data_IF_728972190220
#
_entry.id   IF_728972190220
#
_cell.length_a   1.000
_cell.length_b   1.000
_cell.length_c   1.000
_cell.angle_alpha   90.00
_cell.angle_beta   90.00
_cell.angle_gamma   90.00
#
_symmetry.space_group_name_H-M   'P 1'
#
loop_
_entity.id
_entity.type
_entity.pdbx_description
1 polymer ?
#
# COMPACT_ATOMS: atom_id res chain seq x y z
N UNK A 1 -8.55 -12.96 17.86
CA UNK A 1 -9.42 -13.66 17.32
C UNK A 1 -9.20 -14.20 15.81
N UNK A 2 -9.35 -13.26 14.83
CA UNK A 2 -9.39 -13.08 13.24
C UNK A 2 -7.25 -13.62 12.93
N UNK A 3 -6.66 -13.04 13.78
CA UNK A 3 -4.59 -13.28 12.80
C UNK A 3 -4.18 -14.33 14.07
N UNK A 4 -5.04 -14.06 14.95
CA UNK A 4 -4.44 -14.78 16.30
C UNK A 4 -3.25 -13.59 17.38
N UNK A 5 -2.48 -14.17 18.09
CA UNK A 5 -1.76 -13.13 18.74
C UNK A 5 -0.12 -13.45 18.64
N UNK A 6 0.69 -12.27 17.68
CA UNK A 6 2.08 -12.46 17.72
C UNK A 6 2.84 -12.78 19.10
N UNK A 7 2.21 -12.74 19.93
CA UNK A 7 2.92 -12.60 21.49
C UNK A 7 3.30 -13.86 21.86
N UNK A 8 2.21 -15.43 21.05
CA UNK A 8 2.49 -16.56 20.66
C UNK A 8 3.25 -17.12 19.94
N UNK A 9 4.15 -17.87 19.56
CA UNK A 9 5.29 -18.20 18.57
C UNK A 9 4.57 -18.99 17.55
N UNK A 10 3.73 -19.54 17.86
CA UNK A 10 2.79 -20.42 17.25
C UNK A 10 1.83 -19.33 16.14
N UNK A 11 1.65 -18.41 16.46
CA UNK A 11 0.60 -17.55 15.43
C UNK A 11 1.75 -16.01 15.33
N UNK A 12 3.24 -15.94 15.59
CA UNK A 12 4.21 -15.26 15.54
C UNK A 12 4.67 -15.93 14.19
N UNK A 13 4.97 -16.95 13.94
CA UNK A 13 5.60 -17.54 12.89
C UNK A 13 5.05 -17.76 11.71
N UNK A 14 2.98 -18.02 11.79
CA UNK A 14 2.22 -17.88 10.78
C UNK A 14 2.36 -16.54 10.35
N UNK A 15 2.03 -15.58 10.62
CA UNK A 15 1.66 -14.19 10.46
C UNK A 15 3.23 -13.56 9.93
N UNK A 16 4.25 -14.17 10.33
CA UNK A 16 5.23 -13.57 9.73
C UNK A 16 5.55 -14.48 8.17
N UNK A 17 5.38 -15.62 8.18
CA UNK A 17 5.39 -16.16 6.54
C UNK A 17 4.51 -15.73 5.42
N UNK A 18 3.65 -14.62 5.80
CA UNK A 18 2.88 -14.05 4.74
C UNK A 18 2.90 -12.45 4.94
N UNK A 19 3.61 -12.23 6.09
CA UNK A 19 3.40 -10.66 6.58
C UNK A 19 3.73 -10.00 4.96
N UNK A 20 3.30 -8.90 4.50
CA UNK A 20 3.64 -8.41 3.15
C UNK A 20 4.75 -7.29 3.40
N UNK A 21 4.98 -6.56 4.56
CA UNK A 21 6.48 -5.59 5.67
C UNK A 21 7.38 -6.71 5.51
N UNK A 22 7.33 -7.93 6.47
CA UNK A 22 8.39 -9.11 6.63
C UNK A 22 9.01 -9.71 5.14
N UNK A 23 8.21 -9.92 4.41
CA UNK A 23 8.53 -10.76 3.29
C UNK A 23 8.84 -9.81 2.06
N UNK A 24 9.43 -8.64 2.38
CA UNK A 24 10.15 -7.73 1.10
C UNK A 24 11.00 -8.09 0.63
N UNK A 25 11.59 -8.61 -0.52
CA UNK A 25 12.74 -8.95 -0.87
C UNK A 25 13.28 -8.12 -2.22
N UNK A 26 14.57 -8.45 -2.34
CA UNK A 26 15.27 -7.94 -3.97
C UNK A 26 14.92 -8.82 -5.10
N UNK A 27 14.06 -8.01 -5.11
CA UNK A 27 13.53 -9.10 -6.27
C UNK A 27 12.59 -7.35 -7.65
N UNK A 28 11.99 -7.76 -8.53
CA UNK A 28 11.13 -7.21 -9.18
C UNK A 28 9.65 -7.05 -8.74
N UNK A 29 9.44 -5.99 -8.42
CA UNK A 29 7.91 -5.76 -8.31
C UNK A 29 6.91 -4.88 -9.39
N UNK A 30 5.80 -5.15 -9.54
CA UNK A 30 4.39 -4.71 -10.63
C UNK A 30 4.91 -3.11 -9.85
N UNK A 31 4.09 -2.35 -11.30
CA UNK A 31 3.75 -1.03 -10.99
C UNK A 31 2.66 -1.09 -9.29
N UNK A 32 3.18 -0.59 -8.20
CA UNK A 32 2.40 -0.28 -6.94
C UNK A 32 1.96 1.28 -7.13
N UNK A 33 0.76 1.33 -7.02
CA UNK A 33 0.01 2.59 -6.05
C UNK A 33 -0.57 2.57 -4.75
N UNK A 34 -0.14 2.87 -3.85
CA UNK A 34 -0.15 2.42 -2.13
C UNK A 34 -0.83 3.71 -1.73
N UNK A 35 -1.98 3.51 -1.14
CA UNK A 35 -2.82 4.80 -0.42
C UNK A 35 -3.18 4.43 1.26
N UNK A 36 -3.22 5.84 1.59
CA UNK A 36 -3.24 6.04 2.95
C UNK A 36 -4.21 6.71 3.35
N UNK A 37 -4.74 7.16 4.73
CA UNK A 37 -5.22 8.21 4.91
C UNK A 37 -4.69 8.40 6.14
N UNK A 38 -4.47 9.99 6.39
CA UNK A 38 -3.35 10.15 7.53
C UNK A 38 -4.08 10.28 9.25
N UNK A 39 -5.35 10.51 9.12
CA UNK A 39 -6.44 10.74 10.13
C UNK A 39 -7.42 9.18 9.95
N UNK A 40 -6.87 8.06 9.75
CA UNK A 40 -7.73 6.79 9.90
C UNK A 40 -7.41 6.27 11.39
N UNK A 41 -8.20 6.15 11.96
CA UNK A 41 -7.95 5.87 13.11
C UNK A 41 -8.30 4.10 13.36
N UNK A 42 -8.55 3.26 12.28
CA UNK A 42 -8.51 1.89 12.47
C UNK A 42 -7.19 1.47 11.48
N UNK A 43 -6.56 1.79 10.48
CA UNK A 43 -5.00 1.40 10.18
C UNK A 43 -4.10 2.33 10.40
N UNK A 44 -3.59 2.73 10.93
CA UNK A 44 -2.85 3.99 10.85
C UNK A 44 -1.68 3.63 9.52
N UNK A 45 -2.12 5.40 9.30
CA UNK A 45 -0.91 5.55 7.68
C UNK A 45 0.38 4.84 7.49
N UNK A 46 1.65 4.66 9.17
CA UNK A 46 2.99 4.61 8.58
C UNK A 46 2.79 3.29 8.48
N UNK A 47 1.74 2.21 8.55
CA UNK A 47 1.79 0.90 7.88
C UNK A 47 2.23 0.92 6.17
N UNK A 48 1.38 1.57 5.45
CA UNK A 48 1.58 1.87 3.98
C UNK A 48 2.72 2.50 3.98
N UNK A 49 3.35 2.96 4.77
CA UNK A 49 4.52 4.61 4.54
C UNK A 49 5.84 3.53 4.64
N UNK A 50 5.74 2.23 5.86
CA UNK A 50 7.02 2.04 6.43
C UNK A 50 7.26 0.66 5.12
N UNK A 51 6.37 0.10 4.51
CA UNK A 51 6.02 -0.65 3.58
C UNK A 51 6.82 -0.36 2.22
N UNK A 52 6.42 0.83 1.68
CA UNK A 52 6.79 1.78 0.52
C UNK A 52 8.22 2.04 0.94
N UNK A 53 8.86 2.59 2.37
CA UNK A 53 9.84 2.65 2.00
C UNK A 53 11.01 1.37 2.57
N UNK A 54 10.74 0.28 2.41
CA UNK A 54 11.40 -0.69 2.55
C UNK A 54 11.00 -1.74 0.75
N UNK A 55 9.92 -1.09 -0.08
CA UNK A 55 10.03 -1.63 -1.03
C UNK A 55 10.69 -0.65 -1.50
N UNK A 56 10.88 0.63 -1.78
CA UNK A 56 12.01 1.56 -2.38
C UNK A 56 13.10 0.86 -2.46
N UNK A 57 13.64 0.48 -1.45
CA UNK A 57 15.36 0.17 -1.16
C UNK A 57 15.78 -1.21 -1.77
N UNK A 58 14.55 -2.13 -1.73
CA UNK A 58 14.92 -3.59 -2.48
C UNK A 58 14.40 -3.50 -3.34
N UNK A 59 13.45 -2.77 -4.42
CA UNK A 59 13.04 -3.47 -5.60
C UNK A 59 13.62 -3.44 -6.61
N UNK A 60 14.38 -4.11 -7.61
CA UNK A 60 15.25 -3.65 -8.53
C UNK A 60 14.70 -3.55 -9.84
N UNK A 61 13.36 -3.73 -9.91
CA UNK A 61 12.91 -3.07 -11.26
C UNK A 61 13.02 -1.86 -11.98
N UNK A 62 12.47 -1.14 -13.04
CA UNK A 62 11.68 0.34 -12.86
C UNK A 62 10.52 1.09 -12.59
N UNK A 63 9.76 -0.23 -12.34
CA UNK A 63 8.30 0.16 -12.44
C UNK A 63 7.93 1.06 -11.53
N UNK A 64 6.87 1.94 -11.35
CA UNK A 64 6.62 3.23 -10.93
C UNK A 64 6.01 2.56 -9.35
N UNK A 65 6.43 3.05 -8.14
CA UNK A 65 6.45 2.75 -6.63
C UNK A 65 5.64 4.30 -6.08
N UNK A 66 4.51 4.34 -5.91
CA UNK A 66 3.97 5.29 -5.19
C UNK A 66 3.32 5.90 -3.92
N UNK A 67 3.46 6.46 -3.28
CA UNK A 67 2.73 6.35 -1.86
C UNK A 67 2.04 7.41 -1.95
N UNK A 68 0.19 7.68 -1.97
CA UNK A 68 -0.39 8.66 -1.72
C UNK A 68 -0.89 8.63 -0.68
N UNK A 69 -0.67 9.78 0.18
CA UNK A 69 -1.14 9.49 1.89
C UNK A 69 -2.55 10.56 2.07
N UNK A 70 -3.52 10.82 1.47
CA UNK A 70 -4.77 11.62 1.77
C UNK A 70 -4.46 12.17 3.15
N UNK A 71 -4.23 13.79 3.22
CA UNK A 71 -3.95 14.44 4.64
C UNK A 71 -4.98 14.55 5.28
N UNK A 72 -6.43 14.73 4.62
CA UNK A 72 -7.92 14.95 5.23
C UNK A 72 -8.52 13.70 5.49
N UNK A 73 -8.30 12.34 4.71
CA UNK A 73 -8.55 11.47 4.81
C UNK A 73 -8.58 10.86 6.13
N UNK A 74 -9.80 9.92 6.40
CA UNK A 74 -9.31 8.39 7.55
C UNK A 74 -10.03 7.25 6.64
N UNK A 75 -10.08 6.42 7.40
CA UNK A 75 -10.16 4.88 6.71
C UNK A 75 -11.20 4.88 5.48
N UNK A 76 -12.35 5.67 5.07
CA UNK A 76 -13.27 5.46 4.57
C UNK A 76 -12.72 6.20 3.10
N UNK A 77 -11.55 7.02 3.41
CA UNK A 77 -11.38 7.69 2.28
C UNK A 77 -12.03 9.05 2.50
N UNK A 78 -11.96 10.20 1.58
CA UNK A 78 -12.36 11.66 1.89
C UNK A 78 -13.63 11.71 1.75
N UNK A 79 -14.47 12.34 2.27
CA UNK A 79 -16.09 12.70 2.96
C UNK A 79 -17.01 13.58 1.71
N UNK A 80 -15.99 14.04 0.98
CA UNK A 80 -16.31 15.04 0.08
C UNK A 80 -17.29 14.82 -0.89
N UNK A 81 -18.26 15.27 -1.83
CA UNK A 81 -19.28 14.33 -2.64
C UNK A 81 -17.69 14.21 -4.11
N UNK A 82 -17.30 15.32 -4.08
CA UNK A 82 -16.43 14.95 -5.69
C UNK A 82 -14.99 14.73 -5.01
N UNK A 83 -14.61 14.99 -4.01
CA UNK A 83 -13.19 14.32 -3.51
C UNK A 83 -13.17 12.92 -3.63
N UNK A 84 -14.10 12.21 -3.42
CA UNK A 84 -14.19 10.22 -3.49
C UNK A 84 -13.41 10.51 -5.03
N UNK A 85 -14.86 11.00 -5.62
CA UNK A 85 -14.39 11.27 -7.25
C UNK A 85 -12.85 11.48 -7.90
N UNK A 86 -12.27 12.08 -6.98
CA UNK A 86 -10.85 12.82 -7.36
C UNK A 86 -9.91 11.47 -7.02
N UNK A 87 -10.10 10.58 -6.47
CA UNK A 87 -9.50 9.42 -6.28
C UNK A 87 -9.45 8.23 -6.60
N UNK A 88 -10.61 8.09 -7.24
CA UNK A 88 -11.31 7.24 -8.17
C UNK A 88 -10.43 7.61 -9.45
N UNK A 89 -10.64 8.82 -9.69
CA UNK A 89 -10.31 9.31 -11.27
C UNK A 89 -8.39 8.91 -11.32
N UNK A 90 -7.80 9.13 -9.62
CA UNK A 90 -6.27 9.20 -9.82
C UNK A 90 -5.73 7.68 -9.89
N UNK A 91 -6.72 6.53 -9.10
CA UNK A 91 -6.94 5.19 -9.24
C UNK A 91 -6.85 4.36 -10.48
N UNK A 92 -7.39 5.57 -11.59
CA UNK A 92 -8.03 4.89 -12.71
C UNK A 92 -6.60 5.60 -13.89
N UNK A 93 -6.30 6.68 -13.66
CA UNK A 93 -5.07 7.05 -14.36
C UNK A 93 -3.73 6.54 -14.09
N UNK A 94 -3.50 5.83 -12.84
CA UNK A 94 -2.30 5.23 -12.69
C UNK A 94 -2.64 3.78 -13.41
N UNK A 95 -3.74 3.04 -13.12
CA UNK A 95 -4.03 1.67 -13.67
C UNK A 95 -3.58 1.86 -15.51
N UNK A 96 -4.40 2.89 -15.98
CA UNK A 96 -4.21 3.43 -17.35
C UNK A 96 -3.06 3.81 -17.83
N UNK A 97 -1.87 4.79 -17.26
CA UNK A 97 -0.52 5.00 -17.27
C UNK A 97 0.23 4.01 -17.48
N UNK A 98 -0.05 2.71 -16.42
CA UNK A 98 0.98 2.14 -16.01
C UNK A 98 0.33 0.63 -17.01
N UNK A 99 -0.44 0.56 -17.39
CA UNK A 99 -1.23 -0.60 -18.73
C UNK A 99 -0.41 -0.28 -19.99
N UNK A 100 -0.36 1.17 -20.22
CA UNK A 100 0.32 1.90 -21.82
C UNK A 100 1.50 1.42 -21.75
N UNK A 101 2.09 1.79 -20.51
CA UNK A 101 3.91 0.87 -20.17
C UNK A 101 4.67 0.22 -20.93
N UNK A 102 3.34 -1.11 -20.29
CA UNK A 102 3.37 -2.43 -20.79
C UNK A 102 3.59 -2.84 -22.33
N UNK A 103 3.09 -1.87 -23.34
CA UNK A 103 2.81 -2.43 -24.81
C UNK A 103 3.52 -1.22 -25.43
N UNK A 104 4.97 -1.16 -25.29
CA UNK A 104 5.70 -0.75 -26.02
C UNK A 104 7.30 -0.85 -25.96
#
# INVERSE_FOLDING_TARGET
EEWGNPSDRVYYDYMKSYSPYDNVEAKDYPNLLITAGLNDPRVAYWEPAKWTAKLRTLKTDKNVLLLKTNLGAGHGGPSGRYEYLKEVAFEYAFVLDTLGQNNT
#
